data_IF_258436739577
#
_entry.id   IF_258436739577
#
_cell.length_a   1.000
_cell.length_b   1.000
_cell.length_c   1.000
_cell.angle_alpha   90.00
_cell.angle_beta   90.00
_cell.angle_gamma   90.00
#
_symmetry.space_group_name_H-M   'P 1'
#
loop_
_entity.id
_entity.type
_entity.pdbx_description
1 polymer ?
#
# COMPACT_ATOMS: atom_id res chain seq x y z
N UNK A 1 9.50 -14.15 -33.38
CA UNK A 1 8.21 -14.56 -32.35
C UNK A 1 8.85 -14.81 -30.72
N UNK A 2 8.74 -14.31 -29.67
CA UNK A 2 8.87 -14.83 -28.65
C UNK A 2 7.75 -15.80 -27.88
N UNK A 3 8.15 -17.09 -27.38
CA UNK A 3 7.36 -18.00 -26.61
C UNK A 3 6.43 -17.36 -25.90
N UNK A 4 5.34 -17.86 -25.74
CA UNK A 4 4.45 -16.99 -24.90
C UNK A 4 5.00 -17.36 -23.19
N UNK A 5 5.14 -18.67 -23.23
CA UNK A 5 6.09 -18.58 -21.63
C UNK A 5 6.53 -17.74 -21.56
N UNK A 6 7.84 -17.49 -21.96
CA UNK A 6 8.81 -16.63 -22.20
C UNK A 6 8.24 -15.14 -21.48
N UNK A 7 7.49 -14.93 -23.00
CA UNK A 7 7.04 -13.52 -22.70
C UNK A 7 5.94 -13.31 -21.35
N UNK A 8 5.49 -14.09 -20.81
CA UNK A 8 4.47 -14.31 -19.44
C UNK A 8 5.61 -14.23 -18.44
N UNK A 9 6.50 -15.19 -18.58
CA UNK A 9 7.67 -14.85 -17.37
C UNK A 9 8.34 -13.39 -17.23
N UNK A 10 8.57 -12.79 -18.37
CA UNK A 10 9.39 -11.27 -18.32
C UNK A 10 8.34 -11.11 -17.65
N UNK A 11 7.16 -10.38 -18.34
CA UNK A 11 6.07 -9.40 -18.05
C UNK A 11 6.21 -10.19 -16.42
N UNK A 12 5.62 -11.45 -15.88
CA UNK A 12 5.74 -11.36 -14.29
C UNK A 12 6.48 -10.47 -13.30
N UNK A 13 7.43 -11.24 -13.98
CA UNK A 13 8.87 -10.65 -13.51
C UNK A 13 9.52 -9.20 -13.62
N UNK A 14 8.46 -8.45 -14.37
CA UNK A 14 8.79 -6.92 -14.64
C UNK A 14 7.83 -6.40 -13.58
N UNK A 15 6.56 -6.48 -13.68
CA UNK A 15 5.45 -6.08 -12.77
C UNK A 15 6.01 -6.23 -11.25
N UNK A 16 6.36 -7.86 -10.85
CA UNK A 16 6.72 -8.15 -9.64
C UNK A 16 7.76 -7.10 -8.86
N UNK A 17 8.78 -6.51 -10.25
CA UNK A 17 10.29 -6.26 -9.35
C UNK A 17 9.89 -4.44 -9.50
N UNK A 18 9.30 -4.36 -10.34
CA UNK A 18 9.51 -2.76 -11.19
C UNK A 18 8.08 -2.18 -11.02
N UNK A 19 6.98 -3.01 -10.59
CA UNK A 19 5.13 -2.18 -10.28
C UNK A 19 4.62 -2.68 -8.84
N UNK A 20 4.03 -1.71 -8.31
CA UNK A 20 3.28 -1.84 -7.33
C UNK A 20 1.50 -2.91 -7.74
N UNK A 21 1.80 -3.94 -6.87
CA UNK A 21 0.73 -5.15 -7.33
C UNK A 21 -0.70 -4.39 -7.59
N UNK A 22 -0.83 -3.25 -7.31
CA UNK A 22 -2.52 -2.56 -7.62
C UNK A 22 -2.66 -1.67 -8.51
N UNK A 23 -1.26 -1.67 -9.82
CA UNK A 23 -1.08 -1.18 -10.34
C UNK A 23 -1.13 -2.53 -12.00
N UNK A 24 -0.89 -3.69 -11.30
CA UNK A 24 -0.70 -5.04 -12.24
C UNK A 24 -1.54 -4.58 -13.50
N UNK A 25 -3.05 -5.29 -12.81
CA UNK A 25 -4.14 -5.60 -13.61
C UNK A 25 -4.36 -3.81 -14.68
N UNK A 26 -3.91 -2.97 -14.49
CA UNK A 26 -3.91 -1.91 -15.11
C UNK A 26 -3.15 -1.67 -16.34
N UNK A 27 -1.96 -1.99 -15.76
CA UNK A 27 -0.62 -1.92 -16.51
C UNK A 27 -0.85 -3.50 -17.65
N UNK A 28 -1.32 -4.19 -17.39
CA UNK A 28 -2.15 -5.74 -18.46
C UNK A 28 -2.92 -5.18 -19.31
N UNK A 29 -3.89 -4.42 -18.65
CA UNK A 29 -4.78 -3.44 -20.04
C UNK A 29 -4.61 -2.67 -20.64
N UNK A 30 -3.59 -1.93 -19.93
CA UNK A 30 -2.84 -1.37 -21.32
C UNK A 30 -2.36 -1.36 -22.42
N UNK A 31 -1.27 -2.25 -21.90
CA UNK A 31 -0.73 -3.33 -23.19
C UNK A 31 -1.07 -4.62 -23.40
N UNK A 32 -2.45 -4.50 -23.77
CA UNK A 32 -3.20 -5.49 -23.87
C UNK A 32 -2.58 -7.16 -23.80
N UNK A 33 -2.58 -7.34 -23.02
CA UNK A 33 -2.68 -8.55 -21.82
C UNK A 33 -3.07 -8.87 -21.23
N UNK A 34 -4.27 -8.03 -21.14
CA UNK A 34 -5.21 -8.26 -19.98
C UNK A 34 -5.58 -10.13 -19.95
N UNK A 35 -5.49 -10.75 -21.38
CA UNK A 35 -5.43 -12.36 -21.38
C UNK A 35 -4.55 -13.26 -20.38
N UNK A 36 -3.75 -12.18 -20.19
CA UNK A 36 -2.31 -13.33 -19.49
C UNK A 36 -2.78 -13.23 -17.99
N UNK A 37 -3.16 -14.36 -17.51
CA UNK A 37 -3.09 -15.00 -15.91
C UNK A 37 -1.74 -14.70 -15.37
N UNK A 38 -1.63 -13.39 -14.22
CA UNK A 38 -0.20 -13.81 -14.10
C UNK A 38 -0.28 -14.90 -12.88
N UNK A 39 1.10 -15.84 -12.39
CA UNK A 39 0.77 -16.53 -11.72
C UNK A 39 0.13 -16.35 -10.59
N UNK A 40 -1.16 -16.73 -9.98
CA UNK A 40 -1.63 -16.59 -8.61
C UNK A 40 -0.37 -16.43 -7.72
N UNK A 41 -0.13 -15.42 -7.09
CA UNK A 41 0.52 -15.36 -6.08
C UNK A 41 0.20 -15.87 -5.49
N UNK A 42 1.26 -16.09 -4.21
CA UNK A 42 1.11 -17.69 -3.13
C UNK A 42 -0.28 -16.54 -2.40
N UNK A 43 -0.81 -17.87 -2.19
CA UNK A 43 -2.10 -17.57 -1.65
C UNK A 43 -2.17 -16.61 0.04
N UNK A 44 -2.31 -15.24 -0.13
CA UNK A 44 -2.54 -14.49 0.88
C UNK A 44 -2.93 -15.02 2.01
N UNK A 45 -2.74 -15.20 3.14
CA UNK A 45 -3.06 -15.75 4.15
C UNK A 45 -4.60 -14.59 4.08
N UNK A 46 -5.88 -15.09 4.24
CA UNK A 46 -6.76 -14.63 4.32
C UNK A 46 -7.26 -14.09 6.09
N UNK A 47 -6.71 -14.72 7.24
CA UNK A 47 -6.17 -14.09 8.44
C UNK A 47 -5.36 -12.74 8.41
N UNK A 48 -4.42 -12.35 7.71
CA UNK A 48 -3.68 -10.92 7.64
C UNK A 48 -4.63 -10.50 7.26
N UNK A 49 -4.96 -10.05 6.05
CA UNK A 49 -6.58 -9.15 5.84
C UNK A 49 -7.18 -8.77 6.82
N UNK A 50 -8.12 -10.04 7.44
CA UNK A 50 -8.86 -10.02 8.57
C UNK A 50 -8.77 -9.01 9.52
N UNK A 51 -7.07 -9.34 10.27
CA UNK A 51 -6.34 -9.40 11.23
C UNK A 51 -6.05 -7.39 11.64
N UNK A 52 -5.54 -7.39 10.10
CA UNK A 52 -5.27 -5.81 10.21
C UNK A 52 -6.61 -5.28 9.73
N UNK A 53 -7.76 -5.30 9.27
CA UNK A 53 -9.45 -4.95 9.21
C UNK A 53 -9.65 -4.40 10.71
N UNK A 54 -9.48 -5.80 11.50
CA UNK A 54 -10.01 -5.77 12.77
C UNK A 54 -8.83 -4.92 13.55
N UNK A 55 -7.58 -4.55 13.61
CA UNK A 55 -6.48 -4.06 14.05
C UNK A 55 -7.09 -2.21 13.77
N UNK A 56 -7.40 -2.01 12.75
CA UNK A 56 -7.83 -0.73 12.47
C UNK A 56 -9.61 -0.05 12.29
N UNK A 57 -10.15 -1.39 12.63
CA UNK A 57 -11.62 -1.10 12.76
C UNK A 57 -12.41 -0.59 11.58
N UNK A 58 -11.57 -1.27 10.39
CA UNK A 58 -12.27 -0.87 9.04
C UNK A 58 -11.82 0.04 8.16
N UNK A 59 -10.92 1.01 9.11
CA UNK A 59 -10.62 2.45 8.56
C UNK A 59 -9.21 2.67 8.25
N UNK A 60 -9.44 3.32 7.03
CA UNK A 60 -8.26 4.32 6.65
C UNK A 60 -7.27 4.71 8.14
N UNK A 61 -6.35 4.21 8.21
CA UNK A 61 -5.01 5.00 9.11
C UNK A 61 -4.49 5.95 8.93
N UNK A 62 -4.56 6.62 7.77
CA UNK A 62 -3.70 7.75 7.15
C UNK A 62 -5.20 8.62 6.91
N UNK A 63 -6.57 8.90 6.42
CA UNK A 63 -6.86 9.81 6.31
C UNK A 63 -8.58 9.37 7.17
N UNK A 64 -8.47 8.21 7.40
CA UNK A 64 -9.74 7.57 8.37
C UNK A 64 -11.08 7.07 7.57
N UNK A 65 -10.98 7.58 6.51
CA UNK A 65 -12.06 6.71 5.30
C UNK A 65 -12.47 5.46 5.99
N UNK A 66 -13.87 5.50 6.18
CA UNK A 66 -14.76 4.17 6.49
C UNK A 66 -15.74 3.78 5.65
N UNK A 67 -16.04 4.05 4.69
CA UNK A 67 -16.76 3.92 3.80
C UNK A 67 -17.48 2.53 3.45
N UNK A 68 -19.22 2.08 3.35
CA UNK A 68 -20.00 1.18 3.44
C UNK A 68 -20.67 0.98 2.58
N UNK A 69 -21.29 -0.34 2.07
CA UNK A 69 -22.55 -0.59 1.45
C UNK A 69 -22.84 -1.62 2.50
N UNK A 70 -24.03 -1.54 3.17
CA UNK A 70 -25.18 -2.55 3.82
C UNK A 70 -23.84 -3.37 4.77
N UNK A 71 -23.68 -2.72 5.93
CA UNK A 71 -22.30 -3.31 6.59
C UNK A 71 -20.87 -3.52 5.99
N UNK A 72 -20.85 -3.86 5.04
CA UNK A 72 -19.37 -4.16 4.38
C UNK A 72 -18.78 -3.01 4.15
N UNK A 73 -17.30 -2.89 4.45
CA UNK A 73 -16.32 -2.33 4.14
C UNK A 73 -16.26 -1.98 2.65
N UNK A 74 -16.16 -1.00 2.02
CA UNK A 74 -15.83 -0.90 0.21
C UNK A 74 -14.20 0.13 0.27
N UNK A 75 -13.65 -0.15 -0.07
CA UNK A 75 -12.50 0.50 -0.54
C UNK A 75 -11.47 0.63 0.49
N UNK A 76 -11.63 -0.29 1.49
CA UNK A 76 -10.60 -0.69 2.35
C UNK A 76 -9.68 -1.55 2.27
N UNK A 77 -8.66 -1.43 2.06
CA UNK A 77 -7.05 -2.80 2.10
C UNK A 77 -6.62 -2.90 3.60
N UNK A 78 -5.46 -4.16 3.37
CA UNK A 78 -4.99 -4.52 3.70
C UNK A 78 -3.63 -4.47 3.17
N UNK A 79 -2.80 -3.19 3.59
CA UNK A 79 -1.53 -3.02 3.06
C UNK A 79 -0.47 -3.53 3.83
N UNK A 80 0.37 -4.54 3.36
CA UNK A 80 1.90 -4.82 3.93
C UNK A 80 2.77 -3.51 3.75
N UNK A 81 3.60 -3.19 5.23
CA UNK A 81 4.37 -2.06 5.26
C UNK A 81 5.44 -3.16 4.22
N UNK A 82 6.23 -3.85 4.88
CA UNK A 82 7.21 -4.58 3.89
C UNK A 82 6.58 -4.84 2.95
N UNK A 83 6.71 -5.31 1.42
CA UNK A 83 6.15 -5.86 0.76
C UNK A 83 6.20 -8.17 0.90
N UNK A 84 5.01 -8.43 0.93
CA UNK A 84 5.05 -9.94 0.94
C UNK A 84 5.81 -10.59 -0.20
N UNK A 85 6.14 -10.16 -1.41
CA UNK A 85 6.97 -10.35 -2.49
C UNK A 85 8.52 -9.99 -2.58
N UNK A 86 8.72 -9.47 -1.29
CA UNK A 86 10.24 -9.26 -0.69
C UNK A 86 10.24 -9.78 1.09
N UNK A 87 9.52 -10.62 0.87
CA UNK A 87 9.76 -11.47 2.25
C UNK A 87 9.17 -10.71 3.84
N UNK A 88 7.96 -9.89 3.41
CA UNK A 88 7.91 -9.58 4.50
C UNK A 88 6.48 -10.45 4.92
N UNK A 89 6.19 -10.42 6.01
CA UNK A 89 5.14 -11.66 7.20
C UNK A 89 3.68 -11.09 7.27
N UNK A 90 2.77 -12.08 7.08
CA UNK A 90 1.33 -12.17 6.59
C UNK A 90 1.42 -11.99 8.66
N UNK A 91 1.47 -11.02 8.99
CA UNK A 91 1.86 -10.44 11.05
C UNK A 91 1.28 -9.21 10.50
N UNK A 92 0.41 -8.68 11.60
CA UNK A 92 -0.30 -7.31 12.07
C UNK A 92 0.47 -6.68 11.57
N UNK A 93 2.00 -6.47 12.52
CA UNK A 93 3.16 -6.28 12.62
C UNK A 93 3.49 -5.17 11.28
N UNK A 94 3.17 -6.05 10.49
CA UNK A 94 3.87 -5.56 9.40
C UNK A 94 2.27 -5.17 7.98
N UNK A 95 1.27 -4.89 9.03
CA UNK A 95 0.38 -4.52 8.02
C UNK A 95 -0.23 -2.95 8.64
N UNK A 96 -1.65 -2.46 7.61
CA UNK A 96 -1.74 -0.76 7.69
C UNK A 96 -3.19 -1.31 7.16
N UNK A 97 -4.09 -0.64 7.71
CA UNK A 97 -5.28 -0.37 6.74
C UNK A 97 -5.74 0.65 6.11
N UNK A 98 -5.29 0.93 4.55
CA UNK A 98 -5.42 1.99 3.91
C UNK A 98 -6.54 1.71 3.16
N UNK A 99 -7.14 3.51 3.02
CA UNK A 99 -8.32 2.93 1.66
C UNK A 99 -7.34 3.18 0.30
N UNK A 100 -7.78 2.95 -0.91
CA UNK A 100 -7.69 2.48 -2.28
C UNK A 100 -6.45 3.35 -2.68
N UNK A 101 -7.19 4.64 -2.39
CA UNK A 101 -6.00 5.93 -2.88
C UNK A 101 -4.50 5.91 -1.78
N UNK A 102 -4.70 5.67 -0.93
CA UNK A 102 -3.57 5.61 -0.05
C UNK A 102 -2.96 4.73 0.23
N UNK A 103 -3.34 3.49 -0.38
CA UNK A 103 -2.98 1.84 -0.41
C UNK A 103 -1.55 2.35 -1.66
N UNK A 104 -2.72 2.71 -2.78
CA UNK A 104 -1.70 2.80 -3.81
C UNK A 104 -0.42 3.94 -3.98
N UNK A 105 -0.50 5.22 -3.19
CA UNK A 105 0.52 6.22 -2.82
C UNK A 105 1.68 5.29 -1.93
N UNK A 106 1.24 4.53 -1.30
CA UNK A 106 2.18 3.86 -0.37
C UNK A 106 2.90 2.71 -0.86
N UNK A 107 2.10 2.09 -1.58
CA UNK A 107 2.75 1.57 -2.63
C UNK A 107 3.71 1.70 -3.79
N UNK A 108 3.59 3.28 -4.43
CA UNK A 108 4.47 3.41 -5.10
C UNK A 108 5.43 4.44 -5.08
N UNK A 109 5.58 4.54 -3.42
CA UNK A 109 6.81 5.45 -2.35
C UNK A 109 6.45 6.98 -2.34
N UNK A 110 4.99 7.36 -3.00
CA UNK A 110 4.98 8.56 -2.55
C UNK A 110 4.29 8.85 -1.12
N UNK A 111 4.33 7.92 -0.23
CA UNK A 111 3.54 8.02 1.29
C UNK A 111 4.69 7.13 1.71
N UNK A 112 4.93 7.06 2.96
CA UNK A 112 5.79 6.20 4.02
C UNK A 112 5.47 6.72 5.34
N UNK A 113 6.27 6.11 6.38
CA UNK A 113 6.10 6.46 8.12
C UNK A 113 7.52 6.51 8.20
N UNK A 114 7.46 7.71 9.32
CA UNK A 114 8.15 7.63 10.18
C UNK A 114 8.86 6.38 11.10
N UNK A 115 10.00 6.93 11.98
CA UNK A 115 9.94 5.66 13.19
C UNK A 115 8.84 5.84 13.97
N UNK A 116 8.29 7.50 14.18
CA UNK A 116 7.17 7.77 15.28
C UNK A 116 5.68 7.52 14.30
N UNK A 117 6.07 6.82 13.71
CA UNK A 117 4.55 6.74 12.83
C UNK A 117 4.18 8.34 12.12
N UNK A 118 4.94 8.97 11.58
CA UNK A 118 4.31 10.09 11.14
C UNK A 118 4.24 9.86 9.80
N UNK A 119 3.12 10.25 9.02
CA UNK A 119 3.21 10.07 7.58
C UNK A 119 4.34 11.46 6.93
N UNK A 120 5.33 10.37 6.15
CA UNK A 120 5.86 11.47 5.20
C UNK A 120 5.28 11.42 3.72
N UNK A 121 5.07 12.34 2.98
CA UNK A 121 4.79 12.43 1.58
C UNK A 121 6.59 12.84 0.70
N UNK A 122 5.93 12.39 -0.32
CA UNK A 122 7.78 12.51 -1.31
C UNK A 122 7.55 14.38 -2.09
N UNK A 123 8.66 14.88 -1.31
CA UNK A 123 9.03 16.27 -2.03
C UNK A 123 8.62 16.18 -3.67
N UNK A 124 8.46 15.24 -4.26
CA UNK A 124 8.06 15.20 -5.66
C UNK A 124 6.90 14.92 -6.19
N UNK A 125 6.03 14.39 -5.01
CA UNK A 125 4.63 14.27 -5.17
C UNK A 125 4.01 15.67 -5.86
N UNK A 126 3.15 15.85 -7.02
CA UNK A 126 2.44 16.78 -7.08
C UNK A 126 1.02 16.44 -6.62
N UNK A 127 0.08 17.12 -6.30
CA UNK A 127 -1.05 17.43 -6.59
C UNK A 127 -2.14 18.94 -6.71
N UNK A 128 -2.95 18.59 -7.66
CA UNK A 128 -3.48 20.47 -7.80
C UNK A 128 -4.39 20.49 -6.61
N UNK A 129 -5.20 19.84 -6.17
CA UNK A 129 -6.05 20.28 -5.36
C UNK A 129 -5.74 19.96 -3.93
N UNK A 130 -5.85 20.43 -2.76
CA UNK A 130 -5.22 20.29 -1.62
C UNK A 130 -6.46 20.25 -0.86
N UNK A 131 -7.64 20.76 -1.13
CA UNK A 131 -8.39 20.85 0.23
C UNK A 131 -9.52 19.42 0.57
N UNK A 132 -9.50 18.73 -0.29
CA UNK A 132 -10.09 17.01 -0.03
C UNK A 132 -9.57 16.31 1.25
N UNK A 133 -10.40 15.88 1.70
CA UNK A 133 -10.15 15.27 2.98
C UNK A 133 -9.49 14.00 2.33
N UNK A 134 -9.42 13.38 1.36
CA UNK A 134 -7.95 12.32 1.07
C UNK A 134 -7.11 13.15 0.12
N UNK A 135 -6.52 14.18 -0.11
CA UNK A 135 -5.24 14.93 -0.37
C UNK A 135 -3.82 14.40 0.68
N UNK A 136 -2.92 13.90 -0.15
CA UNK A 136 -2.30 13.31 0.63
C UNK A 136 -1.12 14.73 0.93
N UNK A 137 -1.24 15.74 0.64
CA UNK A 137 -0.80 17.42 1.16
C UNK A 137 -0.92 17.67 2.60
N UNK A 138 -2.48 17.06 3.19
CA UNK A 138 -3.11 17.38 4.47
C UNK A 138 -2.28 16.12 5.23
N UNK A 139 -1.73 15.29 5.18
CA UNK A 139 -1.16 14.31 5.86
C UNK A 139 0.31 14.63 6.33
N UNK A 140 0.85 15.41 5.34
CA UNK A 140 2.61 15.84 5.79
C UNK A 140 2.40 16.38 7.65
N UNK A 141 3.42 14.58 7.97
CA UNK A 141 3.34 15.35 9.85
C UNK A 141 2.33 14.89 10.13
N UNK A 142 0.96 14.35 9.98
CA UNK A 142 0.18 13.93 10.84
C UNK A 142 0.69 12.54 11.45
N UNK A 143 -0.09 12.20 12.73
CA UNK A 143 0.29 10.85 13.12
C UNK A 143 -0.28 9.69 12.51
N UNK A 144 -0.22 8.85 11.82
CA UNK A 144 -1.43 7.62 11.94
C UNK A 144 -2.36 7.57 12.68
N UNK A 145 -3.48 6.94 12.42
CA UNK A 145 -4.48 6.41 13.04
C UNK A 145 -3.68 5.05 13.76
N UNK A 146 -3.85 5.21 15.11
CA UNK A 146 -3.29 3.90 15.66
C UNK A 146 -4.09 2.46 15.96
N UNK A 147 -3.64 1.12 15.85
CA UNK A 147 -4.72 0.13 16.10
C UNK A 147 -5.18 0.29 17.22
N UNK A 148 -6.35 -0.57 17.55
CA UNK A 148 -7.04 -0.45 18.47
C UNK A 148 -6.80 -1.18 19.74
N UNK A 149 -6.73 -1.00 20.69
CA UNK A 149 -6.18 -1.75 22.29
C UNK A 149 -5.67 -3.29 21.50
N UNK A 150 -4.54 -3.81 22.08
CA UNK A 150 -4.37 -5.46 22.19
C UNK A 150 -3.89 -5.80 20.29
N UNK A 151 -3.56 -4.66 19.49
CA UNK A 151 -2.77 -4.92 18.11
C UNK A 151 -1.40 -3.84 18.56
N UNK A 152 -0.48 -4.65 17.91
CA UNK A 152 1.06 -3.86 17.71
C UNK A 152 0.91 -2.76 16.90
N UNK A 153 1.71 -1.79 16.77
CA UNK A 153 2.05 -0.76 15.31
C UNK A 153 2.66 -1.55 14.31
N UNK A 154 2.80 -1.10 13.41
CA UNK A 154 4.28 -1.73 12.26
C UNK A 154 5.19 -1.49 12.84
N UNK A 155 5.97 -2.88 12.84
CA UNK A 155 7.20 -2.66 13.44
C UNK A 155 8.22 -1.65 12.88
N UNK A 156 9.51 -1.23 13.70
CA UNK A 156 10.12 -0.23 12.92
C UNK A 156 11.00 -0.92 11.85
N UNK A 157 11.28 -1.79 12.30
CA UNK A 157 12.19 -2.93 11.17
C UNK A 157 11.85 -2.62 9.64
N UNK A 158 9.90 -2.54 9.62
CA UNK A 158 9.05 -2.84 8.00
C UNK A 158 8.93 -1.28 7.29
N UNK A 159 9.11 -0.25 8.55
CA UNK A 159 8.70 1.27 8.11
C UNK A 159 10.05 1.79 7.95
N UNK A 160 11.43 1.28 8.19
CA UNK A 160 12.39 1.18 7.39
C UNK A 160 12.96 0.42 6.63
N UNK A 161 12.55 -0.38 6.39
CA UNK A 161 12.33 -1.05 4.72
C UNK A 161 11.28 -0.50 3.79
N UNK A 162 10.28 -0.37 4.72
CA UNK A 162 9.41 0.86 3.47
C UNK A 162 10.19 1.80 2.74
N UNK A 163 10.93 2.81 3.71
CA UNK A 163 11.62 4.32 3.34
C UNK A 163 12.83 3.68 2.86
N UNK A 164 13.36 2.58 3.28
CA UNK A 164 14.69 2.69 2.38
C UNK A 164 14.36 1.58 0.94
N UNK A 165 13.62 1.03 0.53
CA UNK A 165 13.19 0.78 -0.59
C UNK A 165 12.20 1.16 -1.74
N UNK A 166 11.22 2.03 -0.66
CA UNK A 166 10.05 2.19 -1.54
C UNK A 166 9.94 3.75 -1.91
N UNK A 167 10.03 4.50 -0.72
CA UNK A 167 10.15 5.52 -0.78
C UNK A 167 10.48 6.65 -1.37
N UNK A 168 10.35 7.24 -1.94
CA UNK A 168 10.88 8.75 -2.66
C UNK A 168 11.63 9.60 -1.79
N UNK A 169 12.78 9.46 -1.43
CA UNK A 169 13.26 10.90 -0.96
C UNK A 169 13.36 11.72 -1.57
N UNK A 170 13.56 13.03 -1.26
CA UNK A 170 13.03 13.27 -0.08
C UNK A 170 11.95 13.71 0.95
N UNK A 171 11.50 13.59 2.02
CA UNK A 171 10.23 14.07 2.51
C UNK A 171 10.33 15.17 2.71
N UNK A 172 8.68 15.70 2.39
CA UNK A 172 8.38 17.06 2.07
C UNK A 172 8.27 17.61 3.57
N UNK A 173 8.65 18.72 3.94
CA UNK A 173 8.63 19.69 5.39
C UNK A 173 7.71 19.80 5.27
N UNK A 174 7.53 20.03 6.62
CA UNK A 174 5.48 20.42 6.86
C UNK A 174 5.80 22.64 6.95
N UNK A 175 5.17 23.13 6.50
CA UNK A 175 5.34 24.70 6.19
C UNK A 175 5.16 24.75 7.66
#
# INVERSE_FOLDING_TARGET
LMEPKILESVVTALLHTDFPETTHQGILDEVNLSGHVLPKQAVRDPHFRKSVMLAYEFRCAFCGYDGRINSRPVGIEAAHVKMHSKGGPDDVSNGIALCSLHHLLFDSGVLSLSDEVEILVSQYFLESDYDTPSSAMKLIGQLMRHPQPGYDLPAAEFLRWHRGNLFTEPARKRD
#
